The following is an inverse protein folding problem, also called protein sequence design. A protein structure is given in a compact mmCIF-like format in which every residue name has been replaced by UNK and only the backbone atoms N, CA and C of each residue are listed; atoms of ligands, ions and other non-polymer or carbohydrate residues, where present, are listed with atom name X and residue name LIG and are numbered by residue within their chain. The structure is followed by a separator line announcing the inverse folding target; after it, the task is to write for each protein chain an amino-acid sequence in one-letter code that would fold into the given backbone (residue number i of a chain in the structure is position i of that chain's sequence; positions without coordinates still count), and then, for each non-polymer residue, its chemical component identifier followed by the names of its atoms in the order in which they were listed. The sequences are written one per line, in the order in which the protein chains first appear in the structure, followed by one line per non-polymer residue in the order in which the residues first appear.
data_IF_091416991225
#
_entry.id   IF_091416991225
#
_cell.length_a   1.000
_cell.length_b   1.000
_cell.length_c   1.000
_cell.angle_alpha   90.00
_cell.angle_beta   90.00
_cell.angle_gamma   90.00
#
_symmetry.space_group_name_H-M   'P 1'
#
loop_
_entity.id
_entity.type
_entity.pdbx_description
1 polymer ?
#
# COMPACT_ATOMS: atom_id res chain seq x y z
N UNK A 1 8.46 -6.98 2.20
CA UNK A 1 8.12 -6.45 1.46
C UNK A 1 6.39 -5.08 2.08
N UNK A 2 5.86 -4.49 0.79
CA UNK A 2 4.68 -3.58 0.99
C UNK A 2 3.66 -4.02 1.47
N UNK A 3 2.99 -5.66 1.08
CA UNK A 3 2.40 -6.56 1.73
C UNK A 3 2.45 -6.53 3.04
N UNK A 4 3.64 -7.09 3.88
CA UNK A 4 3.89 -7.08 5.26
C UNK A 4 3.67 -6.13 5.51
N UNK A 5 4.26 -4.56 5.21
CA UNK A 5 4.23 -3.50 5.92
C UNK A 5 2.69 -3.01 6.39
N UNK A 6 1.75 -2.96 5.27
CA UNK A 6 0.59 -3.05 5.06
C UNK A 6 -0.50 -4.25 6.45
N UNK A 7 -0.07 -5.44 6.28
CA UNK A 7 -0.67 -6.43 7.53
C UNK A 7 0.12 -5.39 9.17
N UNK A 8 1.14 -5.51 8.73
CA UNK A 8 1.97 -4.55 10.22
C UNK A 8 1.02 -3.42 10.60
N UNK A 9 0.70 -2.51 9.85
CA UNK A 9 -0.35 -1.30 9.82
C UNK A 9 -1.81 -1.72 10.26
N UNK A 10 -2.11 -2.93 9.56
CA UNK A 10 -3.53 -3.15 10.02
C UNK A 10 -3.17 -3.59 11.53
N UNK A 11 -2.22 -4.24 11.99
CA UNK A 11 -2.96 -4.65 13.28
C UNK A 11 -2.19 -3.27 14.70
N UNK A 12 -1.83 -2.42 13.99
CA UNK A 12 -1.69 -1.21 14.71
C UNK A 12 -2.92 -0.18 14.57
N UNK A 13 -3.50 -0.40 13.05
CA UNK A 13 -4.73 0.54 13.27
C UNK A 13 -5.79 -0.58 12.48
N UNK A 14 -6.53 -1.28 13.32
CA UNK A 14 -7.66 -2.09 12.70
C UNK A 14 -8.42 -1.62 11.43
N UNK A 15 -8.20 -2.02 10.44
CA UNK A 15 -9.25 -1.92 9.42
C UNK A 15 -8.82 -0.73 8.30
N UNK A 16 -7.03 -0.51 8.60
CA UNK A 16 -6.63 0.15 7.75
C UNK A 16 -6.27 -1.03 6.02
N UNK A 17 -6.00 -1.94 6.43
CA UNK A 17 -5.49 -3.11 5.40
C UNK A 17 -7.20 -2.96 4.29
N UNK A 18 -8.21 -2.81 4.77
CA UNK A 18 -9.27 -2.81 4.35
C UNK A 18 -9.73 -1.69 3.16
N UNK A 19 -9.14 -0.76 3.84
CA UNK A 19 -9.11 0.63 3.14
C UNK A 19 -8.37 0.22 1.90
N UNK A 20 -7.18 0.32 2.02
CA UNK A 20 -5.84 -0.09 1.26
C UNK A 20 -6.48 -0.60 0.68
N UNK A 21 -6.94 -2.12 0.52
CA UNK A 21 -7.26 -3.48 -0.39
C UNK A 21 -8.36 -3.73 -0.50
N UNK A 22 -8.50 -4.66 -1.12
CA UNK A 22 -10.21 -5.01 -1.64
C UNK A 22 -10.14 -6.94 -1.13
N UNK A 23 -11.31 -7.14 -1.30
CA UNK A 23 -11.70 -8.04 -0.76
C UNK A 23 -10.75 -9.61 -1.41
N UNK A 24 -9.97 -9.15 -2.77
CA UNK A 24 -8.95 -10.03 -3.50
C UNK A 24 -7.87 -10.20 -2.86
N UNK A 25 -7.75 -8.51 -1.93
CA UNK A 25 -5.90 -8.62 -1.55
C UNK A 25 -5.41 -7.77 -2.34
N UNK A 26 -5.92 -7.08 -3.31
CA UNK A 26 -5.17 -6.18 -4.17
C UNK A 26 -4.95 -4.90 -3.70
N UNK A 27 -4.64 -4.38 -4.37
CA UNK A 27 -4.46 -2.35 -3.75
C UNK A 27 -5.78 -1.72 -4.60
N UNK A 28 -6.68 -1.02 -4.03
CA UNK A 28 -7.90 -0.79 -4.51
C UNK A 28 -7.29 0.48 -5.70
N UNK A 29 -7.79 1.04 -6.66
CA UNK A 29 -7.60 1.77 -7.60
C UNK A 29 -7.04 3.23 -7.34
N UNK A 30 -7.42 3.20 -6.39
CA UNK A 30 -7.89 4.58 -5.91
C UNK A 30 -7.04 5.03 -4.75
N UNK A 31 -6.22 3.81 -4.69
CA UNK A 31 -5.24 4.03 -3.77
C UNK A 31 -3.65 4.00 -4.50
N UNK A 32 -3.19 4.75 -4.11
CA UNK A 32 -1.72 4.87 -4.77
C UNK A 32 -0.41 4.40 -3.64
N UNK A 33 0.77 3.66 -3.92
CA UNK A 33 1.57 3.31 -2.93
C UNK A 33 2.93 3.83 -3.83
N UNK A 34 3.78 4.06 -2.86
CA UNK A 34 5.35 4.77 -3.39
C UNK A 34 5.82 4.05 -2.65
N UNK A 35 7.26 3.49 -3.12
CA UNK A 35 8.50 3.22 -2.49
C UNK A 35 9.14 3.85 -3.37
N UNK A 36 9.81 4.77 -2.22
CA UNK A 36 11.13 5.41 -2.67
C UNK A 36 11.02 6.35 -3.93
N UNK A 37 9.33 7.09 -3.88
CA UNK A 37 8.67 7.77 -5.19
C UNK A 37 8.66 6.89 -6.51
N UNK A 38 8.42 5.60 -6.35
CA UNK A 38 8.46 4.70 -7.80
C UNK A 38 6.78 4.35 -7.08
N UNK A 39 6.07 4.20 -7.91
CA UNK A 39 4.51 3.53 -7.75
C UNK A 39 5.09 2.30 -7.97
N UNK A 40 4.11 1.35 -6.79
CA UNK A 40 4.32 -0.16 -6.80
C UNK A 40 3.62 -0.46 -7.80
N UNK A 41 2.53 0.04 -8.58
CA UNK A 41 1.98 -0.70 -9.76
C UNK A 41 3.31 -0.95 -10.53
N UNK A 42 4.50 0.08 -10.69
CA UNK A 42 5.18 -0.24 -11.83
C UNK A 42 6.79 -0.94 -11.56
N UNK A 43 6.72 -1.36 -9.76
CA UNK A 43 7.27 -2.37 -9.35
C UNK A 43 6.55 -3.59 -9.25
N UNK A 44 6.50 -4.66 -8.22
CA UNK A 44 5.88 -5.59 -7.79
C UNK A 44 4.71 -5.91 -7.14
N UNK A 45 3.83 -4.42 -7.35
CA UNK A 45 2.78 -4.74 -6.12
C UNK A 45 3.01 -4.98 -5.01
N UNK A 46 2.06 -5.45 -4.63
CA UNK A 46 2.47 -5.89 -2.88
C UNK A 46 3.68 -6.70 -2.79
N UNK A 47 3.87 -7.18 -3.58
CA UNK A 47 5.17 -8.20 -3.48
C UNK A 47 6.65 -7.76 -3.66
N UNK A 48 6.64 -6.08 -3.77
CA UNK A 48 7.70 -5.24 -3.91
C UNK A 48 8.51 -5.19 -2.59
N UNK A 49 9.75 -5.28 -2.69
CA UNK A 49 10.55 -5.38 -1.35
C UNK A 49 10.74 -4.11 -1.06
N UNK A 50 10.82 -4.23 0.40
CA UNK A 50 11.58 -2.79 1.06
C UNK A 50 13.05 -3.20 1.63
N UNK A 51 13.66 -2.24 1.72
CA UNK A 51 14.86 -1.82 2.44
C UNK A 51 14.65 -0.73 3.45
N UNK A 52 15.23 -1.27 4.60
CA UNK A 52 15.72 -0.12 5.73
C UNK A 52 15.32 1.40 5.18
N UNK A 53 15.91 1.48 4.07
CA UNK A 53 16.25 2.92 3.94
C UNK A 53 15.02 3.78 2.66
N UNK A 54 14.19 2.34 2.80
CA UNK A 54 13.38 2.70 1.79
C UNK A 54 11.92 3.60 2.50
N UNK A 55 11.41 4.85 1.30
CA UNK A 55 10.47 5.44 2.33
C UNK A 55 9.02 4.92 1.34
N UNK A 56 7.90 4.61 2.20
CA UNK A 56 6.68 4.02 1.42
C UNK A 56 5.56 5.44 1.96
N UNK A 57 5.22 5.38 0.65
CA UNK A 57 3.94 6.76 0.95
C UNK A 57 2.59 5.83 0.75
N UNK A 58 1.69 5.77 1.24
CA UNK A 58 0.44 5.76 0.90
C UNK A 58 -0.75 7.13 0.73
N UNK A 59 -0.71 7.48 -0.80
CA UNK A 59 -2.10 8.16 -0.94
C UNK A 59 -3.32 8.12 -1.46
N UNK A 60 -4.31 8.06 -0.54
CA UNK A 60 -5.58 7.69 -1.05
C UNK A 60 -6.04 8.66 -1.84
N UNK A 61 -6.29 8.45 -3.31
CA UNK A 61 -7.25 9.70 -3.68
C UNK A 61 -8.80 9.77 -3.68
N UNK A 62 -9.61 10.36 -2.89
CA UNK A 62 -10.57 10.48 -2.89
C UNK A 62 -11.44 10.50 -4.16
N UNK A 63 -12.25 9.18 -4.49
CA UNK A 63 -13.15 9.15 -5.27
C UNK A 63 -14.14 10.39 -5.32
N UNK A 64 -14.57 11.01 -6.43
CA UNK A 64 -15.78 12.00 -6.69
C UNK A 64 -15.60 12.71 -5.36
N UNK A 65 -14.43 13.15 -5.21
CA UNK A 65 -14.32 14.60 -4.16
C UNK A 65 -13.08 15.04 -4.71
#
# INVERSE_FOLDING_TARGET
NVGELIANLDLAFPGLRERICDEQGAVRRFVNIFVSDEDIRFLQELATPLKDTDEVSIVPAIAGG
#
